data_IF_678203614297
#
_entry.id   IF_678203614297
#
_cell.length_a   1.000
_cell.length_b   1.000
_cell.length_c   1.000
_cell.angle_alpha   90.00
_cell.angle_beta   90.00
_cell.angle_gamma   90.00
#
_symmetry.space_group_name_H-M   'P 1'
#
loop_
_entity.id
_entity.type
_entity.pdbx_description
1 polymer ?
#
# COMPACT_ATOMS: atom_id res chain seq x y z
N UNK A 1 1.13 3.09 -28.01
CA UNK A 1 0.84 2.65 -26.85
C UNK A 1 2.64 2.56 -26.04
N UNK A 2 2.89 3.64 -25.37
CA UNK A 2 3.81 3.97 -24.18
C UNK A 2 3.75 2.71 -22.89
N UNK A 3 4.40 1.80 -23.25
CA UNK A 3 5.30 1.00 -22.32
C UNK A 3 5.76 1.71 -21.07
N UNK A 4 4.73 1.74 -20.00
CA UNK A 4 5.61 2.38 -19.13
C UNK A 4 6.75 1.04 -18.37
N UNK A 5 7.71 2.27 -17.89
CA UNK A 5 9.01 1.74 -17.46
C UNK A 5 9.33 0.50 -16.25
N UNK A 6 10.23 -0.12 -16.43
CA UNK A 6 9.76 -0.75 -14.86
C UNK A 6 10.13 0.43 -13.54
N UNK A 7 11.02 1.29 -13.59
CA UNK A 7 11.16 2.37 -12.71
C UNK A 7 9.50 3.40 -12.68
N UNK A 8 9.11 3.56 -13.53
CA UNK A 8 7.96 3.99 -13.04
C UNK A 8 6.60 3.56 -12.51
N UNK A 9 6.85 1.98 -13.12
CA UNK A 9 5.71 1.19 -12.58
C UNK A 9 6.49 0.97 -10.56
N UNK A 10 7.75 1.04 -10.73
CA UNK A 10 7.96 1.13 -8.92
C UNK A 10 7.58 1.99 -8.54
N UNK A 11 7.42 3.54 -8.85
CA UNK A 11 7.50 4.59 -8.27
C UNK A 11 5.86 4.93 -7.99
N UNK A 12 4.95 4.63 -8.94
CA UNK A 12 3.52 4.14 -8.85
C UNK A 12 3.00 3.34 -7.54
N UNK A 13 3.93 2.45 -6.72
CA UNK A 13 3.40 1.14 -6.07
C UNK A 13 2.90 2.53 -4.68
N UNK A 14 1.66 1.74 -4.46
CA UNK A 14 1.19 2.31 -3.48
C UNK A 14 1.97 2.84 -2.13
N UNK A 15 2.92 1.81 -1.34
CA UNK A 15 3.67 2.11 -0.43
C UNK A 15 4.62 3.12 -0.67
N UNK A 16 5.09 3.37 -1.83
CA UNK A 16 6.51 4.54 -2.58
C UNK A 16 5.17 5.51 -2.06
N UNK A 17 4.30 5.95 -3.14
CA UNK A 17 3.05 7.16 -2.67
C UNK A 17 2.94 6.78 -1.49
N UNK A 18 2.94 6.55 -0.58
CA UNK A 18 2.61 6.89 0.74
C UNK A 18 3.55 7.32 1.34
N UNK A 19 4.63 6.47 0.65
CA UNK A 19 6.16 7.46 2.02
C UNK A 19 6.31 8.34 1.02
N UNK A 20 6.75 8.94 0.05
CA UNK A 20 6.80 10.11 -0.55
C UNK A 20 5.32 10.81 0.46
N UNK A 21 4.04 11.09 0.19
CA UNK A 21 3.43 11.59 1.37
C UNK A 21 4.04 11.73 2.50
N UNK A 22 4.64 10.73 3.53
CA UNK A 22 4.71 10.95 4.73
C UNK A 22 5.55 11.73 4.68
N UNK A 23 6.63 11.72 3.76
CA UNK A 23 8.02 12.50 4.12
C UNK A 23 7.54 14.03 3.30
N UNK A 24 6.85 14.17 2.41
CA UNK A 24 6.36 15.50 1.86
C UNK A 24 5.58 16.08 1.53
N UNK A 25 4.25 15.25 2.53
CA UNK A 25 3.20 16.29 2.88
C UNK A 25 3.61 17.93 3.49
N UNK A 26 3.04 19.09 2.86
CA UNK A 26 2.98 19.90 3.48
C UNK A 26 1.36 20.24 4.78
N UNK A 27 0.87 19.65 4.60
CA UNK A 27 -0.22 19.43 5.69
C UNK A 27 -0.32 18.28 6.25
N UNK A 28 1.34 17.32 6.55
CA UNK A 28 1.29 16.87 7.68
C UNK A 28 2.21 17.29 8.70
N UNK A 29 2.81 18.52 8.90
CA UNK A 29 3.80 19.30 9.29
C UNK A 29 2.76 19.64 10.56
N UNK A 30 3.90 19.43 11.71
CA UNK A 30 3.24 20.00 13.38
C UNK A 30 2.55 21.46 13.39
N UNK A 31 1.40 21.59 13.44
CA UNK A 31 0.42 22.41 13.81
C UNK A 31 -0.40 22.85 12.79
N UNK A 32 -0.28 22.29 11.54
CA UNK A 32 -1.69 22.26 10.44
C UNK A 32 -2.95 21.50 10.99
N UNK A 33 -3.74 22.38 10.80
CA UNK A 33 -5.15 21.39 10.74
C UNK A 33 -5.35 20.56 9.86
N UNK A 34 -5.96 19.17 10.30
CA UNK A 34 -6.32 18.37 9.80
C UNK A 34 -7.82 18.96 8.76
N UNK A 35 -8.73 19.62 9.93
CA UNK A 35 -10.17 20.06 9.51
C UNK A 35 -10.12 20.93 8.10
N UNK A 36 -9.31 21.69 8.33
CA UNK A 36 -9.10 22.55 7.13
C UNK A 36 -9.78 21.81 5.90
N UNK A 37 -8.71 20.79 5.73
CA UNK A 37 -9.20 20.01 4.24
C UNK A 37 -10.97 19.45 4.34
N UNK A 38 -11.19 19.26 5.61
CA UNK A 38 -12.95 18.42 5.45
C UNK A 38 -13.89 19.93 5.49
N UNK A 39 -14.94 19.60 5.09
CA UNK A 39 -16.51 20.02 5.33
C UNK A 39 -17.03 20.11 6.17
N UNK A 40 -17.38 21.14 7.90
CA UNK A 40 -17.77 20.45 9.03
C UNK A 40 -19.04 20.33 8.79
N UNK A 41 -19.26 19.59 10.25
CA UNK A 41 -20.89 19.38 9.71
C UNK A 41 -21.37 20.23 10.52
N UNK A 42 -22.74 20.92 8.89
CA UNK A 42 -23.60 21.90 9.34
C UNK A 42 -23.26 22.86 8.38
N UNK A 43 -22.08 22.94 7.87
CA UNK A 43 -21.18 24.29 7.31
C UNK A 43 -22.04 24.58 6.38
N UNK A 44 -22.54 26.04 5.88
CA UNK A 44 -22.89 26.35 5.10
C UNK A 44 -22.41 26.26 3.55
N UNK A 45 -22.84 26.01 2.43
CA UNK A 45 -22.22 25.73 1.08
C UNK A 45 -21.37 26.77 0.74
N UNK A 46 -21.70 28.27 1.10
CA UNK A 46 -20.89 28.93 0.39
C UNK A 46 -19.42 29.11 1.64
N UNK A 47 -19.55 28.71 2.79
CA UNK A 47 -18.83 28.81 3.71
C UNK A 47 -17.49 28.03 3.03
N UNK A 48 -17.86 26.39 3.35
CA UNK A 48 -17.22 25.70 2.50
C UNK A 48 -16.22 26.09 1.05
N UNK A 49 -17.53 26.44 0.29
CA UNK A 49 -16.83 27.02 -1.07
C UNK A 49 -15.30 28.00 -0.91
N UNK A 50 -15.92 28.37 0.33
CA UNK A 50 -14.39 29.16 0.35
C UNK A 50 -13.01 29.05 0.66
N UNK A 51 -13.47 27.67 1.67
CA UNK A 51 -12.14 26.99 1.99
C UNK A 51 -11.94 26.03 1.35
N UNK A 52 -13.07 25.45 0.90
CA UNK A 52 -12.36 24.56 -0.63
C UNK A 52 -11.27 24.93 -1.31
N UNK A 53 -11.60 26.49 -2.10
CA UNK A 53 -11.04 26.97 -2.70
C UNK A 53 -9.36 27.23 -2.18
N UNK A 54 -9.46 27.74 -1.17
CA UNK A 54 -7.91 27.89 0.00
C UNK A 54 -7.36 26.15 -0.45
N UNK A 55 -8.24 25.41 0.37
CA UNK A 55 -7.19 24.08 -0.03
C UNK A 55 -6.94 23.85 -0.86
N UNK A 56 -7.68 23.73 -2.12
CA UNK A 56 -7.03 23.11 -3.36
C UNK A 56 -5.73 24.40 -3.78
N UNK A 57 -6.12 25.10 -3.63
CA UNK A 57 -4.89 26.11 -3.90
C UNK A 57 -3.29 25.49 -3.12
N UNK A 58 -3.61 25.52 -1.53
CA UNK A 58 -3.08 24.58 -0.68
C UNK A 58 -1.97 23.30 -1.18
N UNK A 59 -2.96 22.36 -1.91
CA UNK A 59 -2.12 21.33 -2.48
C UNK A 59 -1.82 21.81 -3.54
N UNK A 60 -2.35 22.45 -4.34
CA UNK A 60 -1.01 23.03 -5.67
C UNK A 60 0.42 23.31 -5.58
N UNK A 61 0.31 23.85 -3.97
CA UNK A 61 1.65 24.27 -4.01
C UNK A 61 2.64 22.63 -3.02
N UNK A 62 1.93 21.89 -3.00
CA UNK A 62 2.64 20.63 -2.15
C UNK A 62 3.58 19.56 -3.12
N UNK A 63 4.96 19.54 -3.01
CA UNK A 63 5.41 18.55 -3.71
C UNK A 63 4.75 17.17 -3.82
N UNK A 64 4.50 16.32 -2.87
CA UNK A 64 3.80 15.15 -3.47
C UNK A 64 2.31 15.11 -3.90
N UNK A 65 1.57 16.36 -4.43
CA UNK A 65 0.03 16.49 -4.91
C UNK A 65 0.12 15.02 -6.06
N UNK A 66 0.28 14.99 -6.95
CA UNK A 66 0.13 14.18 -7.63
C UNK A 66 0.32 12.99 -6.83
N UNK A 67 1.49 12.53 -6.05
CA UNK A 67 1.08 11.37 -5.25
C UNK A 67 0.11 11.21 -4.57
N UNK A 68 -0.09 12.34 -3.79
CA UNK A 68 -1.82 12.41 -3.21
C UNK A 68 -3.11 12.13 -3.55
N UNK A 69 -3.11 12.79 -4.91
CA UNK A 69 -3.97 12.69 -5.77
C UNK A 69 -3.93 11.06 -6.79
N UNK A 70 -3.26 10.59 -6.84
CA UNK A 70 -3.08 9.23 -7.03
C UNK A 70 -3.98 8.02 -6.21
N UNK A 71 -3.00 8.15 -4.95
CA UNK A 71 -3.77 7.69 -4.09
C UNK A 71 -5.30 8.05 -3.40
N UNK A 72 -5.76 8.99 -3.71
CA UNK A 72 -7.34 9.03 -3.64
C UNK A 72 -7.65 8.96 -4.51
N UNK A 73 -7.94 8.62 -5.76
CA UNK A 73 -8.54 7.65 -6.72
C UNK A 73 -8.36 6.48 -6.60
N UNK A 74 -7.20 5.38 -5.91
CA UNK A 74 -7.11 4.11 -5.41
C UNK A 74 -7.94 4.09 -4.46
N UNK A 75 -7.94 5.36 -3.29
CA UNK A 75 -8.84 4.72 -2.23
C UNK A 75 -10.11 4.91 -1.81
N UNK A 76 -10.64 5.44 -2.90
CA UNK A 76 -11.77 5.53 -3.03
C UNK A 76 -12.62 6.80 -2.72
N UNK A 77 -12.07 7.98 -2.14
CA UNK A 77 -11.66 9.22 -2.12
C UNK A 77 -13.04 10.48 -2.91
N UNK A 78 -13.82 10.74 -1.66
CA UNK A 78 -14.63 11.36 -2.67
C UNK A 78 -16.27 11.29 -2.13
N UNK A 79 -17.05 11.54 -2.54
CA UNK A 79 -18.63 11.61 -2.56
C UNK A 79 -19.34 12.18 -3.74
N UNK A 80 -20.16 11.13 -4.81
CA UNK A 80 -20.95 11.80 -6.02
C UNK A 80 -21.85 12.81 -5.42
N UNK A 81 -22.33 12.68 -4.25
CA UNK A 81 -23.26 13.74 -3.53
C UNK A 81 -23.10 14.96 -2.91
N UNK A 82 -22.22 14.53 -2.08
CA UNK A 82 -22.01 15.59 -1.06
C UNK A 82 -19.84 15.71 -1.63
N UNK A 83 -20.16 17.64 -1.78
CA UNK A 83 -18.54 17.58 -1.89
C UNK A 83 -18.08 18.09 -0.22
N UNK A 84 -17.35 17.27 0.38
CA UNK A 84 -16.93 16.90 1.77
C UNK A 84 -15.52 16.93 2.23
N UNK A 85 -14.72 17.21 0.68
CA UNK A 85 -13.29 17.11 1.08
C UNK A 85 -12.34 17.21 -0.36
N UNK A 86 -11.17 17.56 0.38
CA UNK A 86 -10.28 18.08 -0.73
C UNK A 86 -8.67 16.95 -0.25
N UNK A 87 -8.40 16.47 -1.37
CA UNK A 87 -7.38 15.50 -1.71
C UNK A 87 -6.64 15.70 -2.40
N UNK A 88 -5.44 15.69 -2.62
CA UNK A 88 -4.68 15.83 -3.43
C UNK A 88 -4.88 17.18 -4.62
N UNK A 89 -5.42 18.25 -4.22
CA UNK A 89 -5.81 18.96 -4.67
C UNK A 89 -7.07 19.60 -5.98
N UNK A 90 -8.11 18.04 -5.43
CA UNK A 90 -9.38 17.96 -6.02
C UNK A 90 -10.30 18.01 -5.17
N UNK A 91 -11.67 18.11 -5.35
CA UNK A 91 -12.84 18.43 -4.42
C UNK A 91 -13.28 17.33 -4.76
N UNK A 92 -14.19 16.67 -3.51
CA UNK A 92 -14.74 15.12 -3.68
C UNK A 92 -15.23 15.00 -4.90
N UNK A 93 -16.11 15.95 -5.56
CA UNK A 93 -16.85 15.62 -7.17
C UNK A 93 -15.90 15.27 -8.13
N UNK A 94 -14.58 16.26 -7.87
CA UNK A 94 -13.52 16.09 -8.83
C UNK A 94 -12.69 14.69 -9.08
N UNK A 95 -12.84 14.28 -7.89
CA UNK A 95 -12.13 12.87 -7.35
C UNK A 95 -12.51 11.59 -7.92
N UNK A 96 -14.29 11.96 -7.71
CA UNK A 96 -15.56 10.90 -7.77
C UNK A 96 -15.29 11.00 -10.03
N UNK A 97 -15.47 12.54 -10.37
CA UNK A 97 -15.45 12.42 -11.55
C UNK A 97 -14.20 11.58 -13.04
N UNK A 98 -12.86 11.96 -11.89
CA UNK A 98 -11.77 11.80 -12.50
C UNK A 98 -11.18 10.17 -12.69
N UNK A 99 -12.12 9.66 -11.24
CA UNK A 99 -12.31 7.87 -11.11
C UNK A 99 -12.92 7.39 -12.51
N UNK A 100 -14.01 7.89 -12.95
CA UNK A 100 -14.54 7.66 -13.53
C UNK A 100 -14.17 7.81 -15.29
N UNK A 101 -13.50 8.78 -15.22
CA UNK A 101 -12.75 8.83 -16.23
C UNK A 101 -11.29 8.09 -16.88
N UNK A 102 -11.07 7.40 -15.71
CA UNK A 102 -9.68 6.82 -15.26
C UNK A 102 -9.94 5.18 -14.58
N UNK A 103 -11.10 5.07 -15.03
CA UNK A 103 -12.02 3.63 -14.20
C UNK A 103 -11.11 2.41 -14.51
N UNK A 104 -10.73 2.23 -15.79
CA UNK A 104 -9.92 0.80 -16.33
C UNK A 104 -8.03 0.81 -15.81
N UNK A 105 -7.75 2.20 -16.10
CA UNK A 105 -5.95 2.39 -15.52
C UNK A 105 -6.06 2.14 -13.94
N UNK A 106 -7.41 2.87 -12.86
CA UNK A 106 -7.07 2.18 -11.77
C UNK A 106 -7.64 1.32 -11.04
N UNK A 107 -8.52 0.30 -11.85
CA UNK A 107 -8.67 -1.01 -11.82
C UNK A 107 -7.35 -1.69 -11.73
N UNK A 108 -6.42 -1.40 -12.86
CA UNK A 108 -5.30 -2.09 -12.83
C UNK A 108 -4.62 -1.94 -11.77
N UNK A 109 -4.09 -0.81 -11.46
CA UNK A 109 -3.54 -0.41 -10.39
C UNK A 109 -3.80 -0.41 -9.01
N UNK A 110 -4.96 -1.26 -8.54
CA UNK A 110 -5.45 -1.23 -7.47
C UNK A 110 -5.13 -3.36 -7.30
N UNK A 111 -6.13 -3.31 -8.63
CA UNK A 111 -5.42 -5.01 -8.61
C UNK A 111 -3.81 -5.33 -8.46
N UNK A 112 -2.93 -4.74 -8.72
CA UNK A 112 -1.67 -4.37 -8.75
C UNK A 112 -1.31 -4.79 -7.38
N UNK A 113 -1.42 -3.54 -6.94
CA UNK A 113 -1.41 -3.41 -5.36
C UNK A 113 -2.22 -4.82 -4.06
N UNK A 114 -3.27 -4.91 -4.75
CA UNK A 114 -4.09 -5.92 -4.08
C UNK A 114 -3.15 -7.34 -4.09
N UNK A 115 -2.73 -8.02 -5.20
CA UNK A 115 -1.75 -8.60 -5.92
C UNK A 115 0.04 -8.73 -4.72
N UNK A 116 -0.21 -7.51 -4.78
CA UNK A 116 1.59 -7.45 -4.31
C UNK A 116 1.17 -7.55 -2.48
N UNK A 117 0.10 -6.84 -2.15
CA UNK A 117 -0.13 -7.29 -0.45
C UNK A 117 -0.25 -8.85 -0.08
N UNK A 118 -0.94 -9.30 -1.14
CA UNK A 118 -1.47 -11.29 -0.76
C UNK A 118 0.24 -11.57 -0.85
N UNK A 119 0.73 -11.29 -2.04
CA UNK A 119 1.96 -11.97 -1.82
C UNK A 119 2.81 -11.24 -0.97
N UNK A 120 3.02 -10.45 -0.28
CA UNK A 120 3.43 -9.83 0.70
C UNK A 120 3.38 -10.13 2.34
N UNK A 121 2.05 -10.76 2.56
CA UNK A 121 1.38 -11.13 3.67
C UNK A 121 1.57 -12.87 3.18
N UNK A 122 1.49 -13.43 2.19
CA UNK A 122 2.19 -15.26 2.25
C UNK A 122 3.84 -15.13 2.32
N UNK A 123 4.18 -14.41 1.72
CA UNK A 123 6.04 -14.37 2.15
C UNK A 123 6.18 -13.88 3.88
N UNK A 124 5.51 -12.82 4.46
CA UNK A 124 5.95 -12.65 5.60
C UNK A 124 5.33 -13.44 6.93
N UNK A 125 4.32 -14.54 6.62
CA UNK A 125 3.52 -15.59 7.13
C UNK A 125 4.52 -16.74 6.98
N UNK A 126 5.01 -17.14 5.97
CA UNK A 126 6.17 -18.29 5.84
C UNK A 126 7.50 -17.57 6.69
N UNK A 127 7.79 -16.54 6.53
CA UNK A 127 8.94 -16.23 7.42
C UNK A 127 8.57 -16.26 8.77
N UNK A 128 7.26 -15.76 9.11
CA UNK A 128 7.29 -16.21 10.65
C UNK A 128 6.99 -17.68 11.50
N UNK A 129 6.32 -18.25 10.43
CA UNK A 129 6.02 -19.69 10.66
C UNK A 129 7.88 -20.80 10.76
N UNK A 130 8.84 -20.41 9.85
CA UNK A 130 9.94 -20.50 9.93
C UNK A 130 10.92 -19.85 11.24
N UNK A 131 10.49 -19.12 11.69
CA UNK A 131 11.04 -18.27 12.98
C UNK A 131 10.38 -19.01 13.96
N UNK A 132 9.33 -19.37 13.45
CA UNK A 132 8.86 -20.08 15.16
C UNK A 132 9.03 -21.35 15.41
N UNK A 133 8.99 -21.81 14.20
CA UNK A 133 9.35 -23.36 14.17
C UNK A 133 11.11 -23.60 14.42
N UNK A 134 11.86 -23.06 13.91
CA UNK A 134 13.17 -22.73 14.45
C UNK A 134 14.04 -22.58 16.24
N UNK A 135 12.31 -21.32 16.34
CA UNK A 135 12.88 -21.15 17.66
C UNK A 135 12.03 -22.36 18.45
N UNK A 136 11.25 -23.50 18.45
CA UNK A 136 10.72 -24.16 19.44
C UNK A 136 11.55 -25.35 19.64
N UNK A 137 11.25 -25.96 20.62
CA UNK A 137 12.49 -26.47 21.26
C UNK A 137 11.77 -27.56 21.05
N UNK A 138 12.40 -28.64 20.92
CA UNK A 138 11.23 -30.19 20.97
C UNK A 138 11.27 -30.66 22.00
N UNK A 139 9.75 -30.52 22.97
CA UNK A 139 10.11 -30.60 24.37
C UNK A 139 9.33 -32.41 24.28
N UNK A 140 10.05 -32.93 25.15
CA UNK A 140 9.83 -34.63 25.14
C UNK A 140 8.43 -34.61 26.37
N UNK A 141 6.90 -34.77 25.81
CA UNK A 141 6.01 -35.13 26.66
C UNK A 141 5.38 -36.40 26.14
N UNK A 142 4.68 -37.13 27.48
CA UNK A 142 3.67 -38.54 26.70
C UNK A 142 4.28 -39.46 25.58
N UNK A 143 5.72 -39.87 26.14
CA UNK A 143 5.91 -41.49 25.48
C UNK A 143 6.73 -41.00 23.93
N UNK A 144 6.99 -39.72 23.50
CA UNK A 144 6.98 -39.21 22.16
C UNK A 144 8.76 -40.03 21.43
N UNK A 145 8.64 -40.13 20.80
CA UNK A 145 9.91 -40.40 19.62
C UNK A 145 11.11 -40.23 20.83
N UNK A 146 12.11 -41.05 20.00
CA UNK A 146 13.94 -40.35 20.57
C UNK A 146 14.05 -38.76 20.19
N UNK A 147 14.56 -38.00 20.88
CA UNK A 147 14.95 -36.74 20.97
C UNK A 147 15.37 -36.55 19.29
N UNK A 148 16.03 -37.31 18.37
CA UNK A 148 16.77 -37.22 17.37
C UNK A 148 15.52 -37.41 16.59
N UNK A 149 14.48 -38.20 16.52
CA UNK A 149 13.64 -37.94 15.57
C UNK A 149 12.87 -36.89 15.91
N UNK A 150 12.49 -36.03 16.21
CA UNK A 150 11.66 -34.69 16.89
C UNK A 150 12.97 -33.60 16.15
N UNK A 151 13.90 -34.00 16.20
CA UNK A 151 14.69 -32.81 15.62
C UNK A 151 14.77 -32.91 14.70
N UNK A 152 14.61 -34.22 13.58
CA UNK A 152 15.07 -34.60 12.01
C UNK A 152 13.52 -33.55 11.46
N UNK A 153 12.64 -34.23 11.97
CA UNK A 153 10.96 -33.41 12.19
C UNK A 153 10.88 -32.34 11.88
N UNK A 154 11.77 -31.74 12.77
CA UNK A 154 11.92 -29.73 13.02
C UNK A 154 12.27 -29.68 11.63
N UNK A 155 13.77 -29.99 11.58
CA UNK A 155 14.62 -29.76 10.65
C UNK A 155 14.12 -29.69 8.97
N UNK A 156 13.70 -31.06 9.30
CA UNK A 156 12.09 -31.61 7.65
C UNK A 156 11.75 -30.22 7.57
N UNK A 157 10.86 -29.90 8.40
CA UNK A 157 10.05 -28.53 7.98
C UNK A 157 10.72 -27.12 8.07
N UNK A 158 11.56 -27.19 8.54
CA UNK A 158 12.76 -26.22 8.54
C UNK A 158 13.00 -25.82 6.85
N UNK A 159 13.38 -26.93 6.47
CA UNK A 159 13.93 -27.10 5.25
C UNK A 159 12.28 -26.62 4.14
N UNK A 160 11.51 -27.36 4.50
CA UNK A 160 10.93 -27.11 4.25
C UNK A 160 10.14 -25.76 3.78
N UNK A 161 9.99 -25.20 4.65
CA UNK A 161 9.64 -23.67 4.64
C UNK A 161 10.58 -23.21 3.93
N UNK A 162 11.69 -23.21 4.00
CA UNK A 162 13.25 -22.38 3.91
C UNK A 162 12.28 -22.54 1.98
N UNK A 163 12.50 -23.70 1.96
CA UNK A 163 12.19 -23.80 0.12
C UNK A 163 11.16 -23.23 -0.48
N UNK A 164 9.87 -22.96 0.38
CA UNK A 164 8.66 -22.48 0.16
C UNK A 164 9.12 -20.76 0.28
N UNK A 165 9.60 -20.43 1.31
CA UNK A 165 9.88 -19.38 0.94
C UNK A 165 11.67 -18.76 -0.64
N UNK A 166 12.12 -19.58 -0.81
CA UNK A 166 12.87 -19.50 -2.06
C UNK A 166 11.72 -19.17 -3.25
N UNK A 167 11.18 -20.19 -3.20
CA UNK A 167 10.24 -20.26 -4.60
C UNK A 167 9.50 -18.98 -4.34
N UNK A 168 8.63 -18.33 -4.01
CA UNK A 168 7.88 -17.20 -3.98
C UNK A 168 8.86 -15.76 -3.92
N UNK A 169 9.71 -15.57 -3.44
CA UNK A 169 11.26 -14.87 -3.88
C UNK A 169 11.58 -14.91 -5.16
N UNK A 170 11.74 -16.18 -5.54
CA UNK A 170 12.36 -15.97 -6.98
C UNK A 170 11.19 -15.71 -8.20
N UNK A 171 10.16 -16.45 -8.29
CA UNK A 171 8.63 -15.74 -8.77
C UNK A 171 8.43 -14.73 -8.60
N UNK A 172 9.04 -13.65 -6.99
CA UNK A 172 8.77 -12.27 -7.44
C UNK A 172 9.77 -11.64 -8.48
N UNK A 173 11.34 -11.96 -7.84
CA UNK A 173 12.07 -11.74 -8.55
C UNK A 173 11.86 -11.50 -10.40
N UNK A 174 11.95 -12.72 -10.92
CA UNK A 174 11.19 -12.77 -12.23
C UNK A 174 10.51 -12.11 -12.74
N UNK A 175 9.53 -11.61 -11.90
CA UNK A 175 8.03 -10.86 -12.19
C UNK A 175 8.32 -9.43 -12.22
N UNK A 176 9.07 -8.80 -11.21
CA UNK A 176 9.96 -7.83 -11.36
C UNK A 176 10.92 -7.12 -11.98
N UNK A 177 11.16 -8.00 -13.07
CA UNK A 177 12.75 -7.61 -13.74
C UNK A 177 14.11 -7.83 -12.96
N UNK A 178 14.28 -8.71 -11.61
CA UNK A 178 15.16 -8.56 -11.47
C UNK A 178 16.37 -9.29 -11.50
N UNK A 179 16.02 -10.71 -12.35
CA UNK A 179 16.87 -11.64 -13.02
C UNK A 179 17.89 -11.28 -13.96
N UNK A 180 17.80 -9.98 -14.78
CA UNK A 180 18.58 -10.02 -15.63
C UNK A 180 19.41 -8.87 -15.09
N UNK A 181 20.75 -9.24 -14.11
CA UNK A 181 22.28 -9.21 -14.39
C UNK A 181 22.58 -10.89 -13.61
N UNK A 182 23.04 -11.35 -14.51
CA UNK A 182 24.36 -12.59 -13.97
C UNK A 182 25.20 -12.58 -15.32
#
# INVERSE_FOLDING_TARGET
>A
MHRMTSIQARRMRRPVLQADIDAGARCARPGFDPDFFFRADGEPPATWQAQRAAAVRFCHGCPVRAACEELALRDGDGNPRVDDLVRGGRSGHELVALRGVQAERLAAAISADVASDTEWKALTGIAVELGDEARRTPTRSGGMPHQSVLQRQQNERIAELAAKLAVVRSARRARTGWEVVA
#
